data_IF_320722678775
#
_entry.id   IF_320722678775
#
_cell.length_a   1.000
_cell.length_b   1.000
_cell.length_c   1.000
_cell.angle_alpha   90.00
_cell.angle_beta   90.00
_cell.angle_gamma   90.00
#
_symmetry.space_group_name_H-M   'P 1'
#
loop_
_entity.id
_entity.type
_entity.pdbx_description
1 polymer ?
#
# COMPACT_ATOMS: atom_id res chain seq x y z
N UNK A 1 14.31 -0.91 60.29
CA UNK A 1 12.80 -0.98 60.54
C UNK A 1 12.37 -1.96 58.77
N UNK A 2 11.11 -2.54 58.63
CA UNK A 2 10.79 -2.92 57.72
C UNK A 2 9.31 -2.11 57.29
N UNK A 3 9.00 -1.47 56.47
CA UNK A 3 7.57 -0.93 55.35
C UNK A 3 7.44 -1.67 54.83
N UNK A 4 6.58 -2.66 55.16
CA UNK A 4 6.06 -3.23 54.07
C UNK A 4 5.00 -2.43 53.69
N UNK A 5 4.82 -2.18 51.64
CA UNK A 5 3.30 -1.41 51.46
C UNK A 5 2.56 -2.55 50.24
N UNK A 6 1.73 -2.27 50.42
CA UNK A 6 0.75 -3.61 50.17
C UNK A 6 0.78 -3.62 48.61
N UNK A 7 0.27 -4.40 47.74
CA UNK A 7 -0.38 -5.00 46.10
C UNK A 7 -1.64 -4.14 46.53
N UNK A 8 -1.98 -3.94 45.50
CA UNK A 8 -3.56 -3.03 45.26
C UNK A 8 -4.08 -4.36 44.52
N UNK A 9 -5.43 -4.72 45.67
CA UNK A 9 -6.43 -5.71 45.08
C UNK A 9 -7.38 -5.48 44.01
N UNK A 10 -7.57 -6.29 42.95
CA UNK A 10 -8.21 -6.64 41.51
C UNK A 10 -9.79 -6.88 41.90
N UNK A 11 -10.52 -6.09 42.25
CA UNK A 11 -12.11 -6.07 42.42
C UNK A 11 -13.35 -6.92 40.94
N UNK A 12 -12.72 -8.44 41.21
CA UNK A 12 -13.45 -8.74 39.73
C UNK A 12 -15.25 -8.65 40.11
N UNK A 13 -15.86 -7.95 39.43
CA UNK A 13 -17.48 -8.18 39.83
C UNK A 13 -18.18 -8.73 38.54
N UNK A 14 -18.38 -9.92 39.25
CA UNK A 14 -19.23 -11.29 38.54
C UNK A 14 -20.66 -10.63 38.94
N UNK A 15 -21.39 -10.34 37.55
CA UNK A 15 -22.88 -10.29 37.45
C UNK A 15 -23.49 -11.54 37.83
N UNK A 16 -24.43 -11.63 38.34
CA UNK A 16 -25.00 -13.76 37.93
C UNK A 16 -26.23 -12.80 37.98
N UNK A 17 -26.97 -13.69 36.72
CA UNK A 17 -28.37 -13.21 36.43
C UNK A 17 -29.18 -14.43 36.71
N UNK A 18 -29.84 -13.88 37.99
CA UNK A 18 -31.35 -14.70 38.48
C UNK A 18 -32.32 -15.03 37.79
N UNK A 19 -33.28 -15.37 37.55
CA UNK A 19 -34.62 -15.68 36.48
C UNK A 19 -35.96 -15.63 37.74
N UNK A 20 -36.26 -14.49 37.40
CA UNK A 20 -37.68 -14.89 38.71
C UNK A 20 -38.63 -15.64 38.28
N UNK A 21 -39.11 -16.31 39.32
CA UNK A 21 -40.45 -17.11 39.08
C UNK A 21 -41.27 -16.63 39.50
N UNK A 22 -42.76 -16.82 38.38
CA UNK A 22 -43.46 -15.97 38.49
C UNK A 22 -44.77 -16.94 37.48
N UNK A 23 -45.40 -18.35 37.67
CA UNK A 23 -46.37 -18.78 37.34
C UNK A 23 -47.16 -17.44 36.99
N UNK A 24 -48.08 -18.13 35.76
CA UNK A 24 -49.23 -18.42 35.92
C UNK A 24 -49.86 -18.73 34.31
N UNK A 25 -50.77 -19.77 33.84
CA UNK A 25 -50.83 -20.23 32.73
C UNK A 25 -52.27 -20.42 31.90
N UNK A 26 -51.90 -21.07 30.66
CA UNK A 26 -52.59 -21.51 29.81
C UNK A 26 -52.56 -20.49 28.48
N UNK A 27 -52.48 -21.19 27.51
CA UNK A 27 -53.28 -22.01 26.44
C UNK A 27 -52.52 -22.30 25.09
N UNK A 28 -52.55 -23.67 24.85
CA UNK A 28 -52.70 -25.01 23.44
C UNK A 28 -52.23 -24.09 22.60
N UNK A 29 -51.06 -24.71 22.20
CA UNK A 29 -50.83 -25.46 20.93
C UNK A 29 -49.63 -25.44 20.23
N UNK A 30 -49.46 -27.06 20.66
CA UNK A 30 -48.02 -27.86 20.31
C UNK A 30 -47.95 -28.04 18.76
N UNK A 31 -47.84 -27.18 17.40
CA UNK A 31 -47.27 -28.33 16.17
C UNK A 31 -46.19 -29.16 16.61
N UNK A 32 -46.47 -30.18 16.90
CA UNK A 32 -45.34 -31.36 16.61
C UNK A 32 -44.87 -31.76 15.17
N UNK A 33 -44.10 -31.37 14.63
CA UNK A 33 -43.25 -31.67 13.59
C UNK A 33 -42.54 -33.10 13.83
N UNK A 34 -43.04 -34.70 12.83
CA UNK A 34 -42.25 -35.90 12.99
C UNK A 34 -41.03 -36.07 13.06
N UNK A 35 -40.29 -36.12 13.88
CA UNK A 35 -38.98 -37.19 13.62
C UNK A 35 -38.85 -38.66 13.58
N UNK A 36 -38.86 -39.02 12.17
CA UNK A 36 -38.23 -40.14 11.80
C UNK A 36 -38.83 -40.00 10.30
N UNK A 37 -37.48 -40.16 9.12
CA UNK A 37 -36.58 -41.22 9.29
C UNK A 37 -34.92 -40.77 8.54
N UNK A 38 -34.04 -40.80 9.20
CA UNK A 38 -32.78 -40.34 8.28
C UNK A 38 -32.60 -42.40 8.35
N UNK A 39 -32.12 -42.59 7.43
CA UNK A 39 -31.44 -43.88 6.73
C UNK A 39 -30.06 -43.46 6.43
N UNK A 40 -29.10 -43.96 6.59
CA UNK A 40 -27.43 -43.61 6.61
C UNK A 40 -26.89 -44.05 5.09
N UNK A 41 -27.53 -43.50 3.96
CA UNK A 41 -26.33 -44.02 2.67
C UNK A 41 -26.40 -42.61 1.48
N UNK A 42 -25.21 -42.81 1.16
CA UNK A 42 -24.58 -42.11 0.19
C UNK A 42 -24.51 -40.50 0.56
N UNK A 43 -23.72 -39.85 1.25
CA UNK A 43 -22.79 -38.19 1.47
C UNK A 43 -22.65 -38.63 -0.17
N UNK A 44 -22.97 -37.36 -1.37
CA UNK A 44 -22.24 -37.08 -2.18
C UNK A 44 -21.45 -35.78 -2.04
N UNK A 45 -20.05 -36.23 -1.82
CA UNK A 45 -19.39 -35.20 -2.47
C UNK A 45 -20.04 -33.68 -2.99
N UNK A 46 -20.38 -33.06 -2.73
CA UNK A 46 -19.88 -31.61 -2.97
C UNK A 46 -19.17 -31.13 -3.79
N UNK A 47 -19.17 -31.42 -5.11
CA UNK A 47 -18.13 -30.82 -6.24
C UNK A 47 -16.89 -29.52 -4.89
N UNK A 48 -15.54 -29.78 -5.61
CA UNK A 48 -14.70 -28.97 -4.69
C UNK A 48 -14.09 -27.52 -5.22
N UNK A 49 -15.34 -27.37 -5.96
CA UNK A 49 -14.87 -25.87 -6.73
C UNK A 49 -15.61 -24.45 -6.33
N UNK A 50 -15.94 -24.57 -5.21
CA UNK A 50 -16.43 -23.14 -4.60
C UNK A 50 -15.82 -22.96 -3.16
N UNK A 51 -14.50 -23.01 -3.26
CA UNK A 51 -13.39 -22.51 -2.74
C UNK A 51 -13.14 -21.10 -2.70
N UNK A 52 -13.53 -20.40 -1.27
CA UNK A 52 -13.28 -18.79 -1.70
C UNK A 52 -12.06 -18.47 -1.71
N UNK A 53 -11.34 -17.75 -2.98
CA UNK A 53 -10.16 -17.03 -2.86
C UNK A 53 -9.09 -16.96 -2.05
N UNK A 54 -7.94 -17.47 -1.72
CA UNK A 54 -7.32 -17.26 -0.13
C UNK A 54 -7.37 -15.58 0.57
N UNK A 55 -7.17 -15.29 -1.10
CA UNK A 55 -7.07 -13.49 -0.92
C UNK A 55 -7.28 -12.93 -2.60
N UNK A 56 -7.86 -11.47 -1.83
CA UNK A 56 -8.78 -10.75 -2.97
C UNK A 56 -8.01 -9.48 -2.88
N UNK A 57 -7.40 -9.04 -3.77
CA UNK A 57 -6.85 -7.40 -4.14
C UNK A 57 -8.03 -6.49 -4.10
N UNK A 58 -8.31 -5.91 -3.21
CA UNK A 58 -9.10 -4.15 -2.75
C UNK A 58 -8.60 -3.59 -3.76
N UNK A 59 -8.99 -2.89 -4.49
CA UNK A 59 -8.38 -1.32 -5.16
C UNK A 59 -9.10 -0.17 -4.42
N UNK A 60 -8.96 -0.50 -3.10
CA UNK A 60 -9.61 0.65 -2.07
C UNK A 60 -8.20 2.13 -2.27
N UNK A 61 -8.51 3.15 -2.40
CA UNK A 61 -7.85 4.48 -1.87
C UNK A 61 -7.51 4.30 -0.35
N UNK A 62 -6.35 4.14 0.23
CA UNK A 62 -6.10 4.82 1.85
C UNK A 62 -5.70 5.77 1.97
N UNK A 63 -6.15 6.57 2.93
CA UNK A 63 -5.00 8.10 3.27
C UNK A 63 -3.42 7.53 3.80
N UNK A 64 -2.51 8.33 3.54
CA UNK A 64 -1.49 7.94 4.15
C UNK A 64 -1.12 7.79 5.68
N UNK A 65 -0.51 6.79 6.01
CA UNK A 65 0.10 6.35 7.30
C UNK A 65 0.79 7.50 8.24
N UNK A 66 0.45 8.97 7.97
CA UNK A 66 1.35 10.12 8.31
C UNK A 66 0.58 10.29 9.88
N UNK A 67 1.22 9.99 11.42
CA UNK A 67 0.79 10.78 12.43
C UNK A 67 1.16 12.38 12.27
N UNK A 68 1.80 12.62 11.36
CA UNK A 68 2.60 13.72 11.32
C UNK A 68 1.79 15.32 11.32
N UNK A 69 0.71 14.79 10.13
CA UNK A 69 0.05 15.68 9.22
C UNK A 69 -1.38 14.85 9.31
N UNK A 70 -2.22 16.39 9.10
CA UNK A 70 -3.53 16.45 9.27
C UNK A 70 -3.91 15.28 8.10
N UNK A 71 -4.91 13.83 8.95
CA UNK A 71 -5.88 13.48 7.12
C UNK A 71 -6.55 14.76 5.92
N UNK A 72 -7.38 15.36 6.77
CA UNK A 72 -8.12 16.32 5.76
C UNK A 72 -7.06 17.17 5.17
N UNK A 73 -6.37 17.98 5.74
CA UNK A 73 -6.03 19.55 5.39
C UNK A 73 -3.74 19.15 4.94
N UNK A 74 -3.83 17.95 5.79
CA UNK A 74 -2.24 18.25 5.10
C UNK A 74 -1.55 18.59 5.87
N UNK A 75 -2.33 19.60 7.06
CA UNK A 75 -0.94 20.93 7.91
C UNK A 75 -0.52 19.66 8.90
N UNK A 76 0.59 20.19 9.02
CA UNK A 76 1.47 19.63 10.32
C UNK A 76 0.76 20.12 11.61
N UNK A 77 1.17 19.45 12.75
CA UNK A 77 0.83 19.65 14.32
C UNK A 77 1.66 21.15 14.60
N UNK A 78 0.53 21.71 14.90
CA UNK A 78 1.03 23.06 15.29
C UNK A 78 0.37 23.79 16.33
N UNK A 79 0.26 24.60 16.98
CA UNK A 79 -0.37 25.65 17.89
C UNK A 79 -1.87 26.23 17.43
N UNK A 80 -1.79 26.33 16.01
CA UNK A 80 -3.02 26.90 15.37
C UNK A 80 -3.41 25.33 14.37
N UNK A 81 -3.18 24.36 14.61
CA UNK A 81 -3.46 22.96 13.99
C UNK A 81 -3.26 21.91 15.03
N UNK A 82 -4.21 21.63 15.71
CA UNK A 82 -3.76 21.18 17.10
C UNK A 82 -4.48 19.49 16.27
N UNK A 83 -3.88 18.33 16.39
CA UNK A 83 -4.32 16.96 15.94
C UNK A 83 -4.90 16.40 17.01
N UNK A 84 -6.32 15.84 16.67
CA UNK A 84 -6.76 15.08 17.06
C UNK A 84 -7.12 13.61 16.47
N UNK A 85 -6.75 12.18 17.32
CA UNK A 85 -7.19 10.77 16.21
C UNK A 85 -8.37 10.99 15.83
N UNK A 86 -8.57 10.02 14.88
CA UNK A 86 -9.86 10.26 13.55
C UNK A 86 -10.89 9.50 14.71
N UNK A 87 -11.64 9.64 15.10
CA UNK A 87 -12.89 8.94 15.86
C UNK A 87 -13.47 7.39 14.68
N UNK A 88 -13.48 6.41 15.22
CA UNK A 88 -13.86 5.38 14.37
C UNK A 88 -15.16 5.49 13.39
N UNK A 89 -16.29 6.69 13.84
CA UNK A 89 -17.12 6.92 13.18
C UNK A 89 -16.87 7.44 11.94
N UNK A 90 -16.16 8.46 12.15
CA UNK A 90 -15.39 9.25 11.22
C UNK A 90 -14.75 8.13 9.94
N UNK A 91 -14.14 7.28 10.20
CA UNK A 91 -13.03 7.02 9.79
C UNK A 91 -14.49 5.65 9.06
N UNK A 92 -15.07 5.20 9.24
CA UNK A 92 -16.54 4.26 8.62
C UNK A 92 -17.48 5.32 7.33
N UNK A 93 -17.69 6.29 8.24
CA UNK A 93 -18.05 7.15 6.86
C UNK A 93 -16.91 8.03 6.05
N UNK A 94 -16.41 7.95 6.16
CA UNK A 94 -15.55 8.16 5.12
C UNK A 94 -15.37 6.99 3.88
N UNK A 95 -15.22 5.79 4.85
CA UNK A 95 -15.27 4.27 3.99
C UNK A 95 -16.59 4.37 3.22
N UNK A 96 -17.43 4.49 3.91
CA UNK A 96 -18.84 4.32 3.08
C UNK A 96 -19.15 5.86 2.35
N UNK A 97 -18.97 6.96 2.31
CA UNK A 97 -19.25 8.12 1.65
C UNK A 97 -17.89 8.09 -0.06
N UNK A 98 -17.26 7.61 0.09
CA UNK A 98 -15.59 7.86 -0.34
C UNK A 98 -14.64 6.64 -0.86
N UNK A 99 -15.89 5.29 -0.34
CA UNK A 99 -14.55 4.10 -0.15
C UNK A 99 -12.71 4.58 0.02
N UNK A 100 -12.77 5.72 1.22
CA UNK A 100 -11.55 5.57 1.48
C UNK A 100 -11.02 5.15 2.61
N UNK A 101 -10.03 4.16 3.14
CA UNK A 101 -9.36 4.15 4.15
C UNK A 101 -8.87 4.41 4.59
N UNK A 102 -9.20 5.20 6.07
CA UNK A 102 -8.51 5.89 6.88
C UNK A 102 -7.55 4.86 7.89
N UNK A 103 -6.18 4.97 8.18
CA UNK A 103 -6.02 4.10 8.94
C UNK A 103 -6.05 3.79 10.44
N UNK A 104 -6.08 2.91 11.31
CA UNK A 104 -6.13 3.87 12.94
C UNK A 104 -5.09 4.48 13.42
N UNK A 105 -5.26 5.34 14.55
CA UNK A 105 -4.33 6.43 15.00
C UNK A 105 -3.75 7.79 13.97
N UNK A 106 -4.77 7.54 12.61
CA UNK A 106 -4.45 8.23 11.69
C UNK A 106 -5.05 10.47 12.67
N UNK A 107 -4.54 11.13 12.38
CA UNK A 107 -4.81 12.43 12.86
C UNK A 107 -5.84 13.32 12.10
N UNK A 108 -6.27 14.02 12.52
CA UNK A 108 -7.00 14.80 12.04
C UNK A 108 -7.71 16.25 12.89
N UNK A 109 -7.86 17.61 12.10
CA UNK A 109 -7.75 18.74 12.73
C UNK A 109 -9.36 18.98 13.42
N UNK A 110 -9.58 19.20 14.83
CA UNK A 110 -10.87 19.39 15.09
C UNK A 110 -11.74 20.09 14.16
N UNK A 111 -11.28 20.90 13.86
CA UNK A 111 -12.22 21.77 13.01
C UNK A 111 -12.89 21.05 12.17
N UNK A 112 -12.21 19.85 11.23
CA UNK A 112 -13.05 18.84 10.36
C UNK A 112 -14.04 18.14 10.80
N UNK A 113 -14.25 17.97 12.18
CA UNK A 113 -14.89 17.37 12.99
C UNK A 113 -16.44 17.79 13.31
N UNK A 114 -17.36 17.30 13.15
CA UNK A 114 -18.85 17.66 13.93
C UNK A 114 -19.19 16.10 14.65
N UNK A 115 -18.78 16.43 16.22
CA UNK A 115 -18.70 15.51 16.71
C UNK A 115 -17.59 14.40 16.83
N UNK A 116 -18.50 13.02 16.19
CA UNK A 116 -17.84 12.15 15.52
C UNK A 116 -17.34 11.65 14.38
N UNK A 117 -18.35 12.79 13.55
CA UNK A 117 -18.27 12.74 12.20
C UNK A 117 -17.58 13.41 11.32
N UNK A 118 -16.75 13.12 10.63
CA UNK A 118 -16.69 14.35 9.50
C UNK A 118 -17.80 15.19 8.69
N UNK A 119 -17.45 16.61 8.86
CA UNK A 119 -18.40 17.48 7.68
C UNK A 119 -18.17 17.16 6.58
N UNK A 120 -19.23 17.48 5.44
CA UNK A 120 -19.40 16.93 4.28
C UNK A 120 -18.43 17.73 3.34
N UNK A 121 -17.82 18.92 3.93
CA UNK A 121 -16.59 19.85 3.36
C UNK A 121 -15.11 18.94 3.36
N UNK A 122 -15.13 18.54 4.74
CA UNK A 122 -14.09 17.33 5.01
C UNK A 122 -13.76 16.27 4.25
N UNK A 123 -15.04 15.31 4.30
CA UNK A 123 -15.03 14.45 3.68
C UNK A 123 -14.54 14.78 2.35
N UNK A 124 -15.29 15.76 1.26
CA UNK A 124 -14.78 16.49 0.09
C UNK A 124 -13.46 16.48 -0.40
N UNK A 125 -13.00 16.75 1.08
CA UNK A 125 -11.46 17.46 1.12
C UNK A 125 -10.11 16.32 1.23
N UNK A 126 -10.61 15.07 1.93
CA UNK A 126 -10.35 14.05 2.17
C UNK A 126 -9.33 13.47 0.81
N UNK A 127 -7.58 13.18 0.77
CA UNK A 127 -7.24 13.00 -0.40
C UNK A 127 -6.93 11.48 -0.33
N UNK A 128 -7.53 11.18 -2.09
CA UNK A 128 -7.95 9.59 -2.19
C UNK A 128 -6.47 9.49 -2.22
N UNK A 129 -5.80 8.64 -1.58
CA UNK A 129 -4.16 8.04 -1.25
C UNK A 129 -4.06 6.98 -2.85
N UNK A 130 -3.65 8.28 -3.88
CA UNK A 130 -2.55 7.76 -4.54
C UNK A 130 -1.79 6.76 -4.26
N UNK A 131 -2.10 5.16 -4.41
CA UNK A 131 -1.28 4.16 -4.24
C UNK A 131 -0.16 4.35 -5.36
N UNK A 132 -0.74 4.90 -6.00
CA UNK A 132 -0.21 4.36 -7.41
C UNK A 132 0.86 5.93 -8.10
N UNK A 133 1.98 6.07 -8.46
CA UNK A 133 2.48 7.34 -8.95
C UNK A 133 1.80 7.75 -10.01
N UNK A 134 1.45 9.13 -10.52
CA UNK A 134 1.30 9.10 -11.80
C UNK A 134 2.12 8.90 -13.11
N UNK A 135 1.63 8.95 -14.67
CA UNK A 135 2.73 8.00 -15.00
C UNK A 135 4.06 9.28 -15.43
N UNK A 136 3.99 10.14 -15.21
CA UNK A 136 4.88 11.48 -15.20
C UNK A 136 5.90 11.06 -13.87
N UNK A 137 5.41 11.43 -12.85
CA UNK A 137 6.03 10.66 -11.98
C UNK A 137 7.00 9.58 -11.33
N UNK A 138 6.25 8.24 -12.45
CA UNK A 138 6.50 6.87 -12.26
C UNK A 138 7.76 6.99 -13.04
N UNK A 139 7.85 8.02 -14.52
CA UNK A 139 8.98 8.15 -15.69
C UNK A 139 9.59 8.88 -15.03
N UNK A 140 9.80 10.36 -14.13
CA UNK A 140 10.75 10.91 -13.43
C UNK A 140 11.42 9.77 -12.16
N UNK A 141 10.79 9.28 -11.67
CA UNK A 141 11.14 8.10 -10.39
C UNK A 141 12.09 7.39 -11.53
N UNK A 142 11.74 6.68 -12.44
CA UNK A 142 12.73 5.80 -13.15
C UNK A 142 13.87 6.40 -13.53
N UNK A 143 13.80 7.41 -14.40
CA UNK A 143 14.80 8.51 -15.31
C UNK A 143 15.89 8.50 -13.54
N UNK A 144 15.47 8.84 -12.66
CA UNK A 144 16.52 9.03 -11.44
C UNK A 144 17.05 7.49 -10.68
N UNK A 145 15.97 6.68 -10.87
CA UNK A 145 16.43 5.71 -10.56
C UNK A 145 17.68 5.05 -11.99
N UNK A 146 17.44 5.01 -12.73
CA UNK A 146 19.27 4.42 -13.80
C UNK A 146 19.89 5.22 -14.09
N UNK A 147 19.72 7.00 -13.57
CA UNK A 147 20.95 7.62 -13.02
C UNK A 147 21.57 7.51 -11.73
N UNK A 148 20.82 7.21 -10.69
CA UNK A 148 21.38 6.26 -9.27
C UNK A 148 22.52 5.25 -9.40
N UNK A 149 22.17 4.96 -10.58
CA UNK A 149 23.41 3.82 -10.54
C UNK A 149 24.83 3.93 -11.09
N UNK A 150 24.95 5.44 -12.02
CA UNK A 150 26.14 5.97 -12.55
C UNK A 150 26.76 6.70 -11.41
N UNK A 151 25.62 7.40 -10.46
CA UNK A 151 25.75 8.05 -9.71
C UNK A 151 26.65 7.38 -8.06
N UNK A 152 25.54 6.02 -7.92
CA UNK A 152 26.27 5.51 -7.08
C UNK A 152 27.49 4.38 -7.13
N UNK A 153 27.81 4.07 -8.01
CA UNK A 153 28.85 4.01 -8.89
C UNK A 153 30.60 4.46 -9.08
N UNK A 154 30.36 5.70 -9.55
CA UNK A 154 31.20 7.09 -8.89
C UNK A 154 31.28 6.88 -7.38
N UNK A 155 30.26 7.24 -6.84
CA UNK A 155 30.67 7.44 -5.39
C UNK A 155 31.38 6.17 -4.95
N UNK A 156 30.98 5.28 -5.11
CA UNK A 156 32.01 3.90 -4.59
C UNK A 156 33.40 4.05 -5.17
N UNK A 157 33.95 4.92 -6.31
CA UNK A 157 35.22 5.07 -6.01
C UNK A 157 35.63 6.31 -5.29
N UNK A 158 35.38 6.98 -5.06
CA UNK A 158 35.42 8.05 -4.40
C UNK A 158 35.42 7.59 -2.72
N UNK A 159 34.68 6.88 -2.20
CA UNK A 159 34.50 6.04 -0.77
C UNK A 159 36.02 5.54 -0.73
N UNK A 160 36.75 4.80 -1.64
CA UNK A 160 37.98 3.87 -1.46
C UNK A 160 38.65 4.97 -0.74
N UNK A 161 39.00 6.20 -1.00
CA UNK A 161 39.32 7.19 -0.21
C UNK A 161 39.18 7.56 1.11
N UNK A 162 40.00 7.16 1.86
CA UNK A 162 39.33 6.68 3.36
C UNK A 162 38.89 8.44 4.10
N UNK A 163 39.63 9.40 3.35
CA UNK A 163 39.25 10.99 3.30
C UNK A 163 38.11 11.47 3.36
N UNK A 164 37.18 10.73 2.57
CA UNK A 164 36.29 11.24 2.45
C UNK A 164 34.86 9.94 2.35
N UNK A 165 35.32 9.28 2.93
CA UNK A 165 34.74 8.08 3.67
C UNK A 165 34.06 8.29 4.75
N UNK A 166 34.98 8.90 5.62
CA UNK A 166 35.31 9.27 7.15
C UNK A 166 34.28 10.86 7.25
N UNK A 167 34.68 11.01 8.85
CA UNK A 167 34.14 12.28 9.26
C UNK A 167 34.89 13.31 9.30
N UNK A 168 35.26 14.19 8.11
CA UNK A 168 36.26 15.72 7.72
C UNK A 168 35.95 16.69 8.49
N UNK A 169 36.96 17.26 8.83
CA UNK A 169 36.81 17.84 10.33
C UNK A 169 36.75 19.37 9.37
N UNK A 170 35.84 20.17 10.48
CA UNK A 170 35.16 21.49 9.50
C UNK A 170 35.83 22.62 9.57
N UNK A 171 37.40 22.10 9.54
CA UNK A 171 38.29 23.47 8.96
C UNK A 171 38.52 22.88 7.27
N UNK A 172 38.16 21.52 7.08
CA UNK A 172 38.48 21.41 6.11
C UNK A 172 37.32 21.61 4.88
N UNK A 173 36.08 21.94 5.79
CA UNK A 173 35.08 22.25 4.29
C UNK A 173 35.20 23.37 3.57
N UNK A 174 35.64 24.09 3.98
CA UNK A 174 35.93 25.43 2.77
C UNK A 174 36.42 24.95 1.42
N UNK A 175 37.04 23.62 1.78
CA UNK A 175 38.30 22.97 0.43
C UNK A 175 37.96 21.89 0.36
N UNK A 176 36.54 20.98 0.62
CA UNK A 176 36.19 19.92 0.27
C UNK A 176 35.73 19.86 -1.24
N UNK A 177 35.57 20.62 -1.86
CA UNK A 177 35.27 21.00 -3.31
C UNK A 177 36.66 20.71 -4.14
N UNK A 178 37.65 21.12 -3.52
CA UNK A 178 39.10 20.89 -4.00
C UNK A 178 39.81 19.55 -3.83
N UNK A 179 39.99 18.78 -2.57
CA UNK A 179 40.01 17.77 -2.39
C UNK A 179 39.28 16.55 -3.45
N UNK A 180 37.60 16.62 -3.36
CA UNK A 180 37.33 15.74 -4.46
C UNK A 180 37.59 15.88 -5.28
N UNK A 181 38.15 17.31 -6.13
CA UNK A 181 38.47 17.65 -7.83
C UNK A 181 39.94 16.43 -7.83
N UNK A 182 41.21 17.02 -7.18
CA UNK A 182 42.16 16.02 -6.86
C UNK A 182 41.97 15.00 -7.01
N UNK A 183 40.82 14.18 -6.24
CA UNK A 183 40.64 12.49 -6.14
C UNK A 183 39.88 12.02 -7.95
N UNK A 184 39.33 13.34 -8.35
CA UNK A 184 38.75 12.53 -9.83
C UNK A 184 39.63 12.64 -10.79
N UNK A 185 40.47 13.81 -10.34
CA UNK A 185 42.17 14.24 -11.36
C UNK A 185 42.76 12.54 -11.46
N UNK A 186 42.94 11.83 -10.14
CA UNK A 186 43.88 11.28 -9.84
C UNK A 186 42.75 9.45 -10.53
N UNK A 187 41.58 9.52 -10.14
CA UNK A 187 40.63 9.00 -10.89
C UNK A 187 41.09 8.61 -11.99
N UNK A 188 40.41 9.62 -13.01
CA UNK A 188 40.66 9.43 -14.40
C UNK A 188 42.12 9.42 -14.89
N UNK A 189 43.13 9.69 -14.37
CA UNK A 189 44.26 9.60 -14.57
C UNK A 189 44.83 7.54 -14.53
N UNK A 190 44.11 7.25 -13.83
CA UNK A 190 44.82 6.34 -12.87
C UNK A 190 43.92 4.44 -13.04
N UNK A 191 42.97 4.99 -13.13
CA UNK A 191 41.43 4.11 -13.12
C UNK A 191 41.32 4.03 -14.87
N UNK A 192 40.61 2.68 -14.77
CA UNK A 192 39.85 1.90 -16.35
C UNK A 192 38.54 3.49 -16.18
N UNK A 193 37.95 3.79 -16.99
CA UNK A 193 36.98 4.37 -17.49
C UNK A 193 35.82 3.59 -16.51
N UNK A 194 34.63 4.24 -15.81
CA UNK A 194 33.65 3.72 -15.16
C UNK A 194 32.72 2.80 -16.38
N UNK A 195 32.91 3.49 -17.50
CA UNK A 195 31.85 3.09 -18.91
C UNK A 195 32.68 2.67 -20.11
N UNK A 196 32.79 1.53 -20.32
CA UNK A 196 34.19 1.06 -21.74
C UNK A 196 33.33 1.07 -22.97
N UNK A 197 31.98 1.85 -23.40
CA UNK A 197 30.88 1.66 -24.03
C UNK A 197 30.91 3.26 -24.61
N UNK A 198 31.55 3.09 -25.72
CA UNK A 198 31.49 4.34 -26.89
C UNK A 198 29.95 3.75 -28.00
N UNK A 199 29.01 3.99 -27.08
CA UNK A 199 27.42 4.13 -27.90
C UNK A 199 26.46 3.90 -26.48
N UNK A 200 26.47 4.66 -25.62
CA UNK A 200 25.13 4.28 -24.23
C UNK A 200 24.79 6.15 -24.53
N UNK A 201 25.14 6.81 -25.56
CA UNK A 201 24.73 8.38 -25.45
C UNK A 201 23.41 8.22 -25.96
N UNK A 202 23.16 7.12 -27.22
CA UNK A 202 21.95 7.06 -27.87
C UNK A 202 20.78 6.00 -26.83
N UNK A 203 20.96 5.49 -26.24
CA UNK A 203 20.47 4.97 -24.94
C UNK A 203 19.94 6.08 -23.98
N UNK A 204 20.66 6.76 -23.99
CA UNK A 204 20.36 8.29 -22.41
C UNK A 204 19.26 9.06 -23.34
N UNK A 205 20.05 9.01 -25.07
CA UNK A 205 18.96 10.54 -25.91
C UNK A 205 17.36 9.00 -25.30
N UNK A 206 17.12 8.36 -26.29
CA UNK A 206 16.25 7.30 -26.66
C UNK A 206 15.67 7.30 -25.24
N UNK A 207 15.99 7.50 -23.80
CA UNK A 207 15.63 7.39 -22.79
C UNK A 207 14.51 8.28 -22.43
N UNK A 208 15.05 9.81 -22.96
CA UNK A 208 14.28 11.25 -22.39
C UNK A 208 13.53 11.39 -23.95
N UNK A 209 13.57 11.32 -25.15
CA UNK A 209 12.58 11.16 -25.92
C UNK A 209 11.27 10.29 -25.64
N UNK A 210 11.99 8.31 -24.96
CA UNK A 210 10.32 7.70 -24.81
C UNK A 210 10.01 8.53 -23.33
N UNK A 211 10.48 9.36 -22.68
CA UNK A 211 9.91 9.62 -21.33
C UNK A 211 8.75 11.02 -22.04
N UNK A 212 9.44 11.52 -22.92
CA UNK A 212 8.38 12.83 -23.26
C UNK A 212 7.26 12.22 -24.29
N UNK A 213 7.65 10.53 -24.95
CA UNK A 213 6.54 10.15 -25.99
C UNK A 213 5.05 10.07 -24.69
N UNK A 214 3.52 10.12 -25.43
CA UNK A 214 2.89 9.52 -24.94
C UNK A 214 2.47 8.02 -24.76
N UNK A 215 2.16 7.62 -23.75
CA UNK A 215 2.08 5.99 -23.55
C UNK A 215 0.56 5.54 -24.11
N UNK A 216 0.85 5.10 -25.16
CA UNK A 216 -0.13 4.56 -26.33
C UNK A 216 -1.29 3.80 -25.59
N UNK A 217 -0.78 2.74 -24.45
CA UNK A 217 -1.13 2.01 -23.74
C UNK A 217 -2.02 2.61 -22.65
N UNK A 218 -1.50 3.66 -21.59
CA UNK A 218 -2.47 4.41 -21.26
C UNK A 218 -3.98 5.41 -21.86
N UNK A 219 -3.75 5.87 -23.38
CA UNK A 219 -4.52 6.04 -24.06
C UNK A 219 -5.37 5.15 -24.36
N UNK A 220 -4.97 3.73 -24.70
CA UNK A 220 -6.26 3.14 -24.76
C UNK A 220 -6.78 2.13 -23.91
N UNK A 221 -6.06 2.35 -22.95
CA UNK A 221 -7.43 1.91 -21.38
C UNK A 221 -8.23 2.87 -21.17
N UNK A 222 -8.03 4.05 -21.03
CA UNK A 222 -8.72 5.16 -20.57
C UNK A 222 -10.32 4.87 -21.82
N UNK A 223 -9.49 4.96 -23.05
CA UNK A 223 -10.88 5.27 -24.43
C UNK A 223 -12.01 3.49 -24.01
N UNK A 224 -11.05 2.99 -24.39
CA UNK A 224 -11.56 1.44 -23.75
C UNK A 224 -11.94 1.65 -22.31
N UNK A 225 -12.11 2.44 -21.03
CA UNK A 225 -12.34 2.10 -19.84
C UNK A 225 -12.19 0.84 -19.31
N UNK A 226 -11.15 0.27 -19.83
CA UNK A 226 -10.60 -1.24 -19.16
C UNK A 226 -10.29 -1.08 -17.70
N UNK A 227 -9.93 -0.07 -16.87
CA UNK A 227 -9.68 0.15 -15.52
C UNK A 227 -11.08 -0.71 -14.60
N UNK A 228 -12.37 0.20 -15.70
CA UNK A 228 -13.50 -0.18 -15.18
C UNK A 228 -14.59 -1.78 -15.31
N UNK A 229 -13.83 -2.40 -16.16
CA UNK A 229 -14.41 -3.25 -16.40
C UNK A 229 -14.62 -4.27 -16.30
N UNK A 230 -15.72 -4.91 -15.63
CA UNK A 230 -15.07 -6.26 -14.79
C UNK A 230 -15.61 -7.41 -15.85
N UNK A 231 -14.11 -8.05 -15.83
CA UNK A 231 -13.95 -9.26 -16.83
C UNK A 231 -14.81 -10.32 -16.27
N UNK A 232 -15.68 -10.71 -17.65
CA UNK A 232 -16.41 -11.72 -17.71
C UNK A 232 -15.49 -13.21 -18.06
N UNK A 233 -15.73 -13.90 -17.45
CA UNK A 233 -14.89 -14.95 -17.56
C UNK A 233 -16.07 -15.90 -18.94
N UNK A 234 -15.53 -15.95 -19.65
CA UNK A 234 -16.17 -16.62 -20.63
C UNK A 234 -15.62 -18.61 -21.29
N UNK A 235 -15.90 -19.34 -20.76
CA UNK A 235 -15.63 -20.86 -20.99
C UNK A 235 -14.96 -20.73 -22.19
N UNK A 236 -13.37 -20.99 -22.55
CA UNK A 236 -12.76 -21.21 -24.06
C UNK A 236 -12.94 -22.80 -24.65
N UNK A 237 -13.67 -22.81 -25.55
CA UNK A 237 -13.38 -23.88 -26.56
C UNK A 237 -11.99 -24.03 -27.16
N UNK A 238 -11.61 -24.96 -26.37
CA UNK A 238 -9.77 -25.44 -26.83
C UNK A 238 -9.57 -26.00 -27.92
N UNK A 239 -10.54 -26.29 -28.92
CA UNK A 239 -10.09 -26.61 -29.89
C UNK A 239 -10.08 -25.97 -31.10
N UNK A 240 -11.21 -24.40 -31.06
CA UNK A 240 -11.24 -23.53 -31.92
C UNK A 240 -11.21 -22.32 -32.05
N UNK A 241 -10.35 -22.00 -30.68
CA UNK A 241 -10.17 -20.41 -30.05
C UNK A 241 -8.89 -20.61 -29.56
N UNK A 242 -7.56 -21.74 -29.69
CA UNK A 242 -6.69 -21.51 -29.16
C UNK A 242 -5.17 -21.62 -30.73
N UNK A 243 -5.85 -21.29 -31.96
CA UNK A 243 -5.12 -21.61 -33.03
C UNK A 243 -4.06 -20.69 -33.11
N UNK A 244 -4.48 -19.45 -32.68
CA UNK A 244 -2.96 -18.35 -32.29
C UNK A 244 -2.42 -18.26 -31.07
N UNK A 245 -2.68 -19.51 -30.00
CA UNK A 245 -2.01 -19.92 -28.84
C UNK A 245 -0.75 -20.48 -29.65
N UNK A 246 1.00 -20.27 -29.19
CA UNK A 246 2.04 -20.95 -29.48
C UNK A 246 2.10 -22.47 -28.70
N UNK A 247 2.41 -22.87 -29.73
CA UNK A 247 2.50 -24.86 -29.42
C UNK A 247 4.12 -24.78 -28.97
N UNK A 248 4.22 -25.28 -28.28
CA UNK A 248 5.60 -25.69 -28.12
C UNK A 248 5.35 -27.10 -29.11
N UNK A 249 6.45 -27.35 -29.87
CA UNK A 249 6.69 -28.76 -30.36
C UNK A 249 7.91 -29.24 -29.49
N UNK A 250 7.30 -30.88 -29.14
CA UNK A 250 8.11 -31.79 -28.39
C UNK A 250 9.80 -31.23 -28.64
N UNK A 251 10.03 -30.94 -30.33
CA UNK A 251 11.81 -30.88 -30.48
C UNK A 251 12.14 -29.63 -29.66
N UNK A 252 11.38 -28.49 -28.79
CA UNK A 252 11.86 -27.65 -28.17
C UNK A 252 11.93 -27.81 -26.99
N UNK A 253 11.87 -29.24 -26.06
CA UNK A 253 12.09 -29.80 -25.05
C UNK A 253 13.12 -30.47 -24.36
N UNK A 254 14.11 -30.54 -25.23
CA UNK A 254 15.41 -31.29 -25.48
C UNK A 254 16.60 -30.50 -24.92
#
# INVERSE_FOLDING_TARGET
>A
MKTVMNSPQIRQGIATYQPNDDDDPDFLAEETLPSELISPKSIQTLPSELISPKSIQLNLSSTSKSHRRCTVCQKNSSNRHQQVVVPHEARTQAFIEKCIVIPANSRCCPNHLLGNYFTQESISKIPEGAKQQTVDEANTTRLVTKVRWVVESTNGRIKQWKFLDEVVANHYVPHIGDFVRIVFALVNSFRPPLINDFGNDDIGKEMIEKAQLDNRVKTYVKENNLLRRKTVYKEVDGATELDMFPRISLDHLD
#
